data_IF_605433576372
#
_entry.id   IF_605433576372
#
_cell.length_a   1.000
_cell.length_b   1.000
_cell.length_c   1.000
_cell.angle_alpha   90.00
_cell.angle_beta   90.00
_cell.angle_gamma   90.00
#
_symmetry.space_group_name_H-M   'P 1'
#
loop_
_entity.id
_entity.type
_entity.pdbx_description
1 polymer ?
#
# COMPACT_ATOMS: atom_id res chain seq x y z
N UNK A 1 -7.50 7.21 15.14
CA UNK A 1 -7.78 6.15 14.24
C UNK A 1 -6.44 6.26 13.33
N UNK A 2 -5.62 5.49 13.67
CA UNK A 2 -4.30 5.79 12.05
C UNK A 2 -4.72 5.86 10.58
N UNK A 3 -5.35 6.89 10.07
CA UNK A 3 -6.06 7.25 8.96
C UNK A 3 -4.57 7.32 7.79
N UNK A 4 -5.27 5.87 7.36
CA UNK A 4 -4.44 5.11 5.76
C UNK A 4 -4.03 6.61 4.95
N UNK A 5 -3.81 6.81 4.05
CA UNK A 5 -3.78 7.90 2.92
C UNK A 5 -4.22 6.88 1.70
N UNK A 6 -4.46 8.07 1.10
CA UNK A 6 -5.09 7.61 -0.41
C UNK A 6 -3.94 7.02 -1.50
N UNK A 7 -4.17 5.85 -2.16
CA UNK A 7 -3.25 5.10 -2.84
C UNK A 7 -3.11 6.08 -4.03
N UNK A 8 -2.18 6.48 -4.10
CA UNK A 8 -1.14 6.86 -5.63
C UNK A 8 -1.49 5.64 -6.67
N UNK A 9 -1.51 6.39 -7.94
CA UNK A 9 -1.28 5.31 -9.47
C UNK A 9 -0.26 4.25 -8.83
N UNK A 10 0.89 4.81 -8.60
CA UNK A 10 1.84 3.77 -8.95
C UNK A 10 1.72 2.69 -7.60
N UNK A 11 1.05 2.57 -6.60
CA UNK A 11 0.58 1.78 -5.79
C UNK A 11 -0.64 1.12 -5.82
N UNK A 12 -1.51 1.71 -6.40
CA UNK A 12 -2.44 0.93 -7.42
C UNK A 12 -2.27 -0.37 -7.98
N UNK A 13 -1.51 0.45 -9.30
CA UNK A 13 -0.33 -0.58 -10.34
C UNK A 13 0.31 -1.80 -9.16
N UNK A 14 0.98 -0.60 -8.44
CA UNK A 14 1.89 -2.75 -7.46
C UNK A 14 0.71 -2.98 -6.97
N UNK A 15 -0.44 -3.18 -6.37
CA UNK A 15 -0.95 -3.69 -5.47
C UNK A 15 -1.98 -4.86 -6.42
N UNK A 16 -2.03 -4.33 -7.86
CA UNK A 16 -2.66 -4.86 -8.96
C UNK A 16 -1.67 -5.96 -9.36
N UNK A 17 -0.76 -5.46 -9.39
CA UNK A 17 0.52 -6.99 -9.38
C UNK A 17 0.54 -7.72 -8.75
N UNK A 18 0.33 -7.74 -7.58
CA UNK A 18 0.19 -8.43 -6.40
C UNK A 18 -0.71 -9.52 -6.12
N UNK A 19 -2.08 -9.00 -7.10
CA UNK A 19 -3.45 -9.49 -7.22
C UNK A 19 -4.34 -9.41 -6.13
N UNK A 20 -3.82 -8.58 -5.64
CA UNK A 20 -4.88 -7.52 -4.71
C UNK A 20 -5.86 -6.31 -5.32
N UNK A 21 -6.79 -6.34 -4.84
CA UNK A 21 -7.78 -5.17 -5.39
C UNK A 21 -7.52 -3.63 -4.45
N UNK A 22 -7.16 -2.88 -5.28
CA UNK A 22 -6.34 -1.46 -4.29
C UNK A 22 -7.63 -0.73 -4.34
N UNK A 23 -8.45 -0.46 -4.15
CA UNK A 23 -9.77 -0.03 -3.91
C UNK A 23 -10.74 -0.75 -2.09
N UNK A 24 -9.76 -1.62 -1.94
CA UNK A 24 -9.87 -2.37 -0.74
C UNK A 24 -8.47 -1.62 0.38
N UNK A 25 -7.72 -1.21 -0.03
CA UNK A 25 -6.32 -0.45 0.44
C UNK A 25 -6.08 1.07 1.09
N UNK A 26 -5.52 1.46 1.88
CA UNK A 26 -5.15 2.81 2.06
C UNK A 26 -3.75 2.23 2.33
N UNK A 27 -2.74 3.41 1.78
CA UNK A 27 -1.04 3.27 2.44
C UNK A 27 -1.15 4.19 3.75
N UNK A 28 -0.64 3.45 4.85
CA UNK A 28 -0.25 3.49 5.87
C UNK A 28 0.89 4.02 6.58
N UNK A 29 1.97 3.33 5.78
CA UNK A 29 3.27 4.23 5.72
C UNK A 29 3.79 3.73 4.46
N UNK A 30 4.69 4.85 4.16
CA UNK A 30 5.92 5.25 2.83
C UNK A 30 6.84 5.28 2.85
N UNK A 31 8.40 4.74 3.27
CA UNK A 31 9.70 4.77 3.31
C UNK A 31 10.31 4.63 1.85
N UNK A 32 11.35 4.76 1.96
CA UNK A 32 12.22 4.54 0.78
C UNK A 32 12.46 3.01 0.21
N UNK A 33 12.52 2.12 1.39
CA UNK A 33 12.56 0.91 1.35
C UNK A 33 11.40 0.41 1.75
N UNK A 34 10.36 0.21 2.27
CA UNK A 34 9.31 -0.40 2.69
C UNK A 34 7.97 0.68 2.34
N UNK A 35 6.76 -0.25 2.27
CA UNK A 35 5.22 0.51 2.15
C UNK A 35 4.94 -0.47 2.95
N UNK A 36 3.52 -0.18 3.80
CA UNK A 36 2.73 -0.34 4.25
C UNK A 36 1.07 -0.13 3.66
N UNK A 37 0.10 -1.11 3.56
CA UNK A 37 -0.86 -1.17 3.14
C UNK A 37 -1.82 -1.49 4.31
N UNK A 38 -3.02 -0.94 4.44
CA UNK A 38 -3.87 -1.79 5.39
C UNK A 38 -5.04 -1.59 4.76
N UNK A 39 -5.68 -2.83 4.53
CA UNK A 39 -6.93 -3.33 4.35
C UNK A 39 -7.48 -2.71 5.00
N UNK A 40 -9.07 -1.87 4.05
CA UNK A 40 -10.03 -1.29 5.06
C UNK A 40 -11.24 -2.26 5.43
N UNK A 41 -11.38 -3.42 4.61
CA UNK A 41 -12.29 -4.26 5.48
C UNK A 41 -12.28 -5.21 6.74
N UNK A 42 -10.71 -5.56 6.64
CA UNK A 42 -10.29 -6.11 7.50
C UNK A 42 -9.02 -5.81 8.42
N UNK A 43 -8.99 -4.26 8.52
CA UNK A 43 -8.05 -3.47 9.32
C UNK A 43 -6.63 -4.69 9.69
N UNK A 44 -6.31 -4.81 8.42
CA UNK A 44 -5.08 -6.32 8.28
C UNK A 44 -3.71 -5.23 7.54
N UNK A 45 -3.01 -4.94 8.72
CA UNK A 45 -1.63 -4.32 7.40
C UNK A 45 -0.62 -5.27 6.99
N UNK A 46 -0.34 -5.31 6.33
CA UNK A 46 0.74 -5.65 5.00
C UNK A 46 1.47 -4.77 4.19
N UNK A 47 3.01 -5.72 4.99
CA UNK A 47 4.02 -4.81 4.63
C UNK A 47 4.55 -5.25 3.31
N UNK A 48 5.22 -4.64 2.49
CA UNK A 48 6.31 -4.98 1.41
C UNK A 48 7.39 -4.04 1.42
N UNK A 49 8.24 -5.11 1.30
CA UNK A 49 9.49 -4.17 0.83
C UNK A 49 9.80 -3.88 -0.76
N UNK A 50 10.10 -2.60 -1.03
CA UNK A 50 10.32 -2.10 -2.48
C UNK A 50 11.15 -1.01 -2.05
N UNK A 51 11.86 -0.75 -3.10
CA UNK A 51 12.93 0.11 -3.80
C UNK A 51 12.39 1.20 -4.20
N UNK A 52 11.49 2.09 -3.56
CA UNK A 52 10.83 3.14 -4.26
C UNK A 52 11.43 4.38 -5.11
N UNK A 53 12.97 4.22 -4.56
CA UNK A 53 14.22 5.35 -4.81
C UNK A 53 14.51 4.61 -6.20
N UNK A 54 14.21 3.47 -6.45
CA UNK A 54 14.92 2.93 -8.02
C UNK A 54 14.02 2.78 -9.31
N UNK A 55 12.86 3.15 -9.29
CA UNK A 55 11.23 3.03 -9.54
C UNK A 55 10.87 4.18 -10.34
#
# INVERSE_FOLDING_TARGET
MKQGKKLNRKMKVFLEDKGLNPNDYLVERKTSTEVSFINKKTNKVTYFQCDWGKV
#
